data_IF_011210201218
#
_entry.id   IF_011210201218
#
_cell.length_a   1.000
_cell.length_b   1.000
_cell.length_c   1.000
_cell.angle_alpha   90.00
_cell.angle_beta   90.00
_cell.angle_gamma   90.00
#
_symmetry.space_group_name_H-M   'P 1'
#
loop_
_entity.id
_entity.type
_entity.pdbx_description
1 polymer ?
#
# COMPACT_ATOMS: atom_id res chain seq x y z
N UNK A 1 0.92 5.47 3.24
CA UNK A 1 1.00 5.72 2.21
C UNK A 1 1.75 7.21 1.96
N UNK A 2 2.47 7.81 1.03
CA UNK A 2 3.36 9.18 0.93
C UNK A 2 3.79 9.60 -0.03
N UNK A 3 3.00 11.16 -0.62
CA UNK A 3 3.30 11.42 -2.04
C UNK A 3 4.72 12.51 -1.63
N UNK A 4 5.75 12.01 -2.30
CA UNK A 4 7.06 12.21 -1.80
C UNK A 4 7.74 13.46 -3.29
N UNK A 5 7.05 14.25 -4.05
CA UNK A 5 7.47 14.98 -4.70
C UNK A 5 7.72 16.49 -4.04
N UNK A 6 8.67 16.50 -3.93
CA UNK A 6 9.28 18.09 -3.36
C UNK A 6 9.48 19.10 -4.22
N UNK A 7 8.72 19.80 -5.28
CA UNK A 7 8.50 20.06 -6.02
C UNK A 7 7.54 20.86 -6.00
N UNK A 8 8.44 22.44 -5.63
CA UNK A 8 7.44 23.91 -5.46
C UNK A 8 7.00 24.08 -6.98
N UNK A 9 5.96 23.68 -6.89
CA UNK A 9 4.77 23.84 -8.26
C UNK A 9 3.44 24.84 -7.48
N UNK A 10 3.70 25.78 -8.19
CA UNK A 10 2.56 26.42 -8.09
C UNK A 10 1.01 25.90 -8.42
N UNK A 11 0.69 25.22 -7.78
CA UNK A 11 -0.47 24.36 -7.92
C UNK A 11 -1.58 24.70 -6.88
N UNK A 12 -2.86 24.71 -7.65
CA UNK A 12 -4.03 24.84 -6.90
C UNK A 12 -4.57 23.85 -6.61
N UNK A 13 -4.39 22.74 -5.93
CA UNK A 13 -4.52 21.95 -5.22
C UNK A 13 -3.38 22.00 -4.45
N UNK A 14 -4.15 21.04 -3.11
CA UNK A 14 -3.08 20.30 -1.72
C UNK A 14 -2.65 18.83 -1.98
N UNK A 15 -1.54 19.14 -1.88
CA UNK A 15 -0.90 17.69 -2.62
C UNK A 15 -0.78 17.06 -0.93
N UNK A 16 -1.72 16.02 -1.23
CA UNK A 16 -2.10 14.88 0.39
C UNK A 16 -1.03 13.92 0.11
N UNK A 17 0.52 14.41 1.18
CA UNK A 17 1.19 13.46 1.16
C UNK A 17 1.53 12.08 2.09
N UNK A 18 0.88 12.22 2.96
CA UNK A 18 -0.05 10.54 3.19
C UNK A 18 -1.29 10.32 3.11
N UNK A 19 -2.03 8.79 2.88
CA UNK A 19 -2.93 8.16 2.89
C UNK A 19 -3.11 7.06 3.86
N UNK A 20 -3.79 7.04 5.35
CA UNK A 20 -3.67 5.83 5.98
C UNK A 20 -4.90 5.15 5.45
N UNK A 21 -4.93 3.81 5.79
CA UNK A 21 -6.31 3.02 5.88
C UNK A 21 -7.18 3.19 7.03
N UNK A 22 -8.65 3.79 7.26
CA UNK A 22 -8.95 3.78 8.54
C UNK A 22 -9.63 2.23 9.01
N UNK A 23 -9.45 1.48 8.07
CA UNK A 23 -9.95 0.15 8.57
C UNK A 23 -9.06 -0.80 9.28
N UNK A 24 -8.08 -0.68 9.26
CA UNK A 24 -6.64 -1.64 9.43
C UNK A 24 -7.21 -2.15 11.07
N UNK A 25 -7.61 -2.99 10.86
CA UNK A 25 -7.45 -4.10 12.37
C UNK A 25 -6.66 -3.54 13.45
N UNK A 26 -7.34 -3.80 14.33
CA UNK A 26 -6.08 -2.88 16.10
C UNK A 26 -5.39 -4.23 15.84
N UNK A 27 -5.37 -5.73 15.88
CA UNK A 27 -4.04 -6.52 15.72
C UNK A 27 -3.96 -6.99 14.46
N UNK A 28 -2.85 -6.64 14.05
CA UNK A 28 -2.35 -7.05 12.47
C UNK A 28 -1.84 -8.29 12.16
N UNK A 29 -2.71 -9.27 11.86
CA UNK A 29 -2.46 -10.58 11.23
C UNK A 29 -1.69 -11.02 10.08
N UNK A 30 -0.90 -10.04 10.04
CA UNK A 30 -0.25 -9.80 8.55
C UNK A 30 0.75 -8.38 8.63
N UNK A 31 2.13 -8.83 8.09
CA UNK A 31 2.91 -7.81 8.45
C UNK A 31 2.70 -6.20 7.96
N UNK A 32 2.88 -5.58 8.41
CA UNK A 32 2.26 -3.93 7.93
C UNK A 32 3.56 -3.75 7.19
N UNK A 33 3.50 -2.60 5.99
CA UNK A 33 4.49 -1.90 4.83
C UNK A 33 3.94 -0.33 4.77
N UNK A 34 5.04 0.25 4.45
CA UNK A 34 4.88 1.52 4.16
C UNK A 34 5.23 1.60 2.83
N UNK A 35 4.13 2.22 1.58
CA UNK A 35 4.41 2.17 0.45
C UNK A 35 4.69 3.45 -0.18
N UNK A 36 5.66 3.45 -1.42
CA UNK A 36 5.19 4.91 -2.16
C UNK A 36 4.74 3.98 -3.18
N UNK A 37 4.16 5.23 -4.01
CA UNK A 37 3.16 4.62 -5.55
C UNK A 37 4.41 5.37 -6.42
N UNK A 38 5.09 5.61 -6.77
CA UNK A 38 6.10 5.85 -7.80
C UNK A 38 7.79 4.56 -7.41
N UNK A 39 8.12 4.84 -8.73
CA UNK A 39 8.98 4.34 -9.26
C UNK A 39 10.66 4.94 -8.23
N UNK A 40 10.53 4.80 -7.34
CA UNK A 40 11.49 5.61 -6.66
C UNK A 40 13.07 5.71 -6.93
N UNK A 41 13.29 4.26 -7.14
CA UNK A 41 14.54 3.42 -8.01
C UNK A 41 14.50 4.82 -9.64
N UNK A 42 13.75 4.95 -10.26
CA UNK A 42 13.98 5.45 -11.42
C UNK A 42 14.05 7.37 -10.69
N UNK A 43 13.76 7.75 -9.60
CA UNK A 43 13.37 9.35 -9.68
C UNK A 43 14.06 9.56 -8.37
N UNK A 44 15.46 9.95 -8.92
CA UNK A 44 16.43 9.98 -7.86
C UNK A 44 15.91 11.34 -6.75
N UNK A 45 15.36 12.04 -6.97
CA UNK A 45 14.90 12.98 -6.25
C UNK A 45 13.78 12.66 -5.28
N UNK A 46 13.10 11.55 -5.15
CA UNK A 46 12.27 11.03 -4.02
C UNK A 46 13.14 10.16 -3.08
N UNK A 47 12.94 10.56 -1.95
CA UNK A 47 13.76 9.78 -0.56
C UNK A 47 12.64 8.46 -0.47
N UNK A 48 13.42 7.81 -0.25
CA UNK A 48 13.25 5.72 -0.05
C UNK A 48 13.17 5.81 1.73
N UNK A 49 13.42 6.59 2.00
CA UNK A 49 13.31 6.85 3.70
C UNK A 49 12.54 6.30 4.47
N UNK A 50 11.98 5.10 5.10
CA UNK A 50 11.06 4.63 6.03
C UNK A 50 10.28 4.19 4.64
N UNK A 51 10.19 3.69 3.46
CA UNK A 51 9.49 3.27 2.60
C UNK A 51 9.89 1.42 2.84
N UNK A 52 8.90 1.07 3.11
CA UNK A 52 8.97 -0.44 2.89
C UNK A 52 8.90 -0.93 1.23
N UNK A 53 7.97 -1.01 0.76
CA UNK A 53 7.52 -1.55 -0.71
C UNK A 53 7.56 0.15 -1.15
N UNK A 54 7.34 -0.52 -3.19
CA UNK A 54 7.31 0.07 -4.09
C UNK A 54 5.69 -0.52 -4.74
N UNK A 55 5.12 0.35 -5.26
CA UNK A 55 4.06 0.32 -6.39
C UNK A 55 3.75 1.09 -6.90
N UNK A 56 2.70 0.94 -8.03
CA UNK A 56 2.39 2.50 -9.15
C UNK A 56 1.02 2.59 -8.90
N UNK A 57 -0.11 1.73 -8.14
CA UNK A 57 -1.11 2.00 -8.02
C UNK A 57 -1.75 2.46 -6.68
N UNK A 58 -1.00 2.24 -5.64
CA UNK A 58 -1.48 2.35 -4.64
C UNK A 58 -2.28 3.65 -3.77
N UNK A 59 -1.61 4.48 -4.08
CA UNK A 59 -2.17 6.33 -4.45
C UNK A 59 -3.23 6.25 -4.66
N UNK A 60 -3.80 6.03 -5.63
CA UNK A 60 -4.73 6.40 -6.26
C UNK A 60 -6.03 5.40 -5.97
N UNK A 61 -5.28 4.05 -5.56
CA UNK A 61 -6.66 3.38 -5.11
C UNK A 61 -7.24 3.32 -3.54
N UNK A 62 -6.06 3.95 -2.97
CA UNK A 62 -6.36 4.52 -1.34
C UNK A 62 -7.63 5.79 -1.42
N UNK A 63 -7.01 6.88 -2.16
CA UNK A 63 -7.84 7.81 -2.70
C UNK A 63 -9.14 7.78 -3.21
N UNK A 64 -9.14 6.89 -4.16
CA UNK A 64 -10.60 6.56 -4.95
C UNK A 64 -11.15 5.79 -3.50
N UNK A 65 -10.93 4.92 -2.77
CA UNK A 65 -12.06 4.42 -0.99
C UNK A 65 -11.99 5.28 -0.45
N UNK A 66 -11.08 6.38 -0.21
CA UNK A 66 -11.37 7.54 0.90
C UNK A 66 -12.38 8.48 0.07
N UNK A 67 -12.19 8.70 -1.06
CA UNK A 67 -13.37 9.53 -1.35
C UNK A 67 -14.92 9.05 -1.66
N UNK A 68 -14.78 7.64 -1.97
CA UNK A 68 -16.04 7.35 -2.13
C UNK A 68 -16.95 6.30 -0.99
N UNK A 69 -15.67 7.07 0.47
CA UNK A 69 -16.49 6.03 1.65
C UNK A 69 -16.82 4.67 1.19
N UNK A 70 -15.57 3.96 0.83
CA UNK A 70 -15.49 2.80 0.63
C UNK A 70 -14.53 1.99 1.79
N UNK A 71 -15.38 1.04 2.30
CA UNK A 71 -14.26 0.40 3.10
C UNK A 71 -13.40 -0.48 2.31
N UNK A 72 -12.09 -0.39 2.66
CA UNK A 72 -10.67 -1.25 1.82
C UNK A 72 -9.72 -1.76 2.71
N UNK A 73 -8.70 -2.95 1.87
CA UNK A 73 -7.85 -3.37 2.88
C UNK A 73 -7.11 -3.45 1.57
N UNK A 74 -5.33 -3.35 1.86
CA UNK A 74 -4.80 -3.59 0.62
C UNK A 74 -3.70 -4.38 1.09
N UNK A 75 -3.69 -5.92 0.76
CA UNK A 75 -2.36 -7.21 1.15
C UNK A 75 -1.80 -6.57 -0.51
N UNK A 76 -0.46 -7.11 -0.21
CA UNK A 76 0.62 -6.99 -1.42
C UNK A 76 1.72 -8.07 -0.81
N UNK A 77 2.26 -9.28 -1.61
CA UNK A 77 3.52 -9.91 -1.88
C UNK A 77 4.42 -9.04 -2.68
N UNK A 78 6.02 -8.83 -2.12
CA UNK A 78 7.07 -8.74 -3.18
C UNK A 78 7.45 -9.44 -3.87
N UNK A 79 7.60 -9.83 -5.47
CA UNK A 79 8.23 -10.45 -5.84
C UNK A 79 9.83 -10.22 -6.48
N UNK A 80 10.03 -9.30 -6.00
CA UNK A 80 11.80 -8.94 -6.48
C UNK A 80 11.67 -7.30 -5.65
N UNK A 81 13.36 -7.36 -5.20
CA UNK A 81 14.02 -5.58 -4.68
C UNK A 81 14.08 -5.28 -5.65
N UNK A 82 13.98 -3.72 -4.91
CA UNK A 82 14.25 -2.68 -6.23
C UNK A 82 15.37 -2.21 -5.99
N UNK A 83 16.14 -2.82 -7.18
CA UNK A 83 17.80 -2.60 -7.48
C UNK A 83 17.80 -2.29 -8.55
N UNK A 84 18.66 -1.27 -9.23
CA UNK A 84 19.23 -1.38 -10.59
C UNK A 84 19.94 -2.47 -11.07
N UNK A 85 19.46 -2.73 -12.46
CA UNK A 85 19.89 -4.03 -13.00
C UNK A 85 19.37 -5.23 -12.42
N UNK A 86 18.59 -5.64 -11.08
CA UNK A 86 17.92 -6.39 -11.10
C UNK A 86 16.48 -7.29 -11.35
N UNK A 87 16.71 -7.80 -12.21
CA UNK A 87 15.52 -8.46 -12.74
C UNK A 87 15.13 -9.95 -12.32
N UNK A 88 15.48 -10.28 -10.92
CA UNK A 88 15.30 -11.37 -10.53
C UNK A 88 13.59 -11.33 -9.66
N UNK A 89 12.77 -11.19 -10.82
CA UNK A 89 11.75 -12.18 -10.40
C UNK A 89 10.68 -13.00 -9.68
N UNK A 90 11.11 -13.19 -8.63
CA UNK A 90 10.30 -14.52 -8.32
C UNK A 90 8.54 -14.51 -7.37
N UNK A 91 7.80 -14.44 -9.31
CA UNK A 91 6.37 -14.44 -9.46
C UNK A 91 5.83 -15.91 -8.40
N UNK A 92 6.43 -17.18 -8.65
CA UNK A 92 5.78 -18.13 -8.13
C UNK A 92 5.90 -17.99 -6.41
N UNK A 93 6.76 -17.56 -5.80
CA UNK A 93 6.72 -17.64 -4.20
C UNK A 93 6.07 -16.44 -3.81
N UNK A 94 6.18 -15.05 -4.89
CA UNK A 94 4.92 -14.13 -4.42
C UNK A 94 3.70 -14.53 -4.50
N UNK A 95 3.36 -15.65 -5.82
CA UNK A 95 1.96 -15.50 -6.23
C UNK A 95 1.73 -16.52 -4.32
N UNK A 96 2.64 -17.53 -4.07
CA UNK A 96 2.22 -18.35 -3.60
C UNK A 96 1.77 -17.13 -1.89
N UNK A 97 2.38 -16.83 -1.51
CA UNK A 97 2.47 -16.06 -0.55
C UNK A 97 0.93 -15.11 -0.29
N UNK A 98 0.67 -14.40 -1.47
CA UNK A 98 -0.62 -13.51 -1.44
C UNK A 98 -1.52 -14.60 -1.12
N UNK A 99 -1.63 -15.22 -1.67
CA UNK A 99 -2.69 -16.68 -1.69
C UNK A 99 -2.93 -17.06 -0.34
N UNK A 100 -1.64 -17.44 0.44
CA UNK A 100 -1.84 -17.89 1.53
C UNK A 100 -1.98 -16.44 3.04
N UNK A 101 -1.35 -15.05 2.05
CA UNK A 101 -1.85 -13.70 3.17
C UNK A 101 -3.78 -13.68 3.12
N UNK A 102 -3.95 -13.85 1.58
CA UNK A 102 -5.22 -13.67 1.19
C UNK A 102 -6.24 -14.50 2.32
N UNK A 103 -6.43 -15.91 2.06
CA UNK A 103 -6.77 -16.98 2.85
C UNK A 103 -6.71 -16.32 4.57
N UNK A 104 -5.52 -16.30 5.46
CA UNK A 104 -5.78 -15.90 6.43
C UNK A 104 -6.92 -14.24 6.68
N UNK A 105 -7.02 -13.31 5.74
CA UNK A 105 -7.47 -12.09 5.36
C UNK A 105 -8.71 -12.64 5.44
N UNK A 106 -9.38 -13.50 4.80
CA UNK A 106 -10.83 -13.64 4.83
C UNK A 106 -11.09 -14.54 6.13
N UNK A 107 -10.36 -15.43 6.47
CA UNK A 107 -10.66 -15.90 7.67
C UNK A 107 -10.84 -15.19 8.51
N UNK A 108 -9.74 -14.33 8.47
CA UNK A 108 -10.11 -13.20 9.86
C UNK A 108 -11.25 -12.31 9.89
N UNK A 109 -11.46 -11.83 8.20
CA UNK A 109 -12.58 -10.71 8.10
C UNK A 109 -14.50 -11.73 8.40
N UNK A 110 -14.68 -12.89 7.90
CA UNK A 110 -15.41 -13.60 8.20
C UNK A 110 -15.79 -14.27 10.33
N UNK A 111 -14.64 -14.34 10.52
CA UNK A 111 -14.28 -14.20 12.44
C UNK A 111 -14.69 -13.49 13.17
N UNK A 112 -14.45 -12.14 12.52
CA UNK A 112 -14.62 -10.78 12.66
C UNK A 112 -15.82 -9.76 12.17
N UNK A 113 -17.03 -9.78 12.04
CA UNK A 113 -18.00 -9.46 11.66
C UNK A 113 -18.33 -8.08 11.97
N UNK A 114 -18.36 -7.64 13.38
CA UNK A 114 -18.17 -6.08 13.77
C UNK A 114 -17.23 -5.30 13.27
N UNK A 115 -16.04 -5.51 12.93
CA UNK A 115 -15.09 -4.68 12.19
C UNK A 115 -15.57 -4.12 10.42
N UNK A 116 -17.15 -4.72 10.69
CA UNK A 116 -17.76 -4.01 9.57
C UNK A 116 -18.30 -2.41 9.77
N UNK A 117 -18.81 -2.74 11.07
CA UNK A 117 -19.40 -0.94 11.70
C UNK A 117 -19.02 0.12 12.07
N UNK A 118 -17.86 -0.05 12.01
CA UNK A 118 -16.54 1.58 11.96
C UNK A 118 -16.91 2.43 10.97
N UNK A 119 -17.97 2.83 10.61
CA UNK A 119 -18.02 3.68 9.75
C UNK A 119 -18.09 4.97 10.88
N UNK A 120 -17.53 6.19 11.35
CA UNK A 120 -17.81 7.29 12.16
C UNK A 120 -17.39 8.50 10.90
#
# INVERSE_FOLDING_TARGET
FKHLADLSLDMDFTVSKRWDCPHLPVESILPLAKSNSMNAAMAPFVSSNGIDIENMEGAAFFQVCIAENQRFLQVRSVSNFVRIGDDNWDFVSSIQSLTQALYKMIDYLISHPDDREHSC
#
